data_IF_789388856521
#
_entry.id   IF_789388856521
#
_cell.length_a   1.000
_cell.length_b   1.000
_cell.length_c   1.000
_cell.angle_alpha   90.00
_cell.angle_beta   90.00
_cell.angle_gamma   90.00
#
_symmetry.space_group_name_H-M   'P 1'
#
loop_
_entity.id
_entity.type
_entity.pdbx_description
1 polymer ?
#
# COMPACT_ATOMS: atom_id res chain seq x y z
N UNK A 1 23.10 -16.74 -6.10
CA UNK A 1 24.33 -16.43 -5.45
C UNK A 1 24.31 -15.38 -4.58
N UNK A 2 23.40 -14.33 -4.41
CA UNK A 2 23.07 -13.23 -3.33
C UNK A 2 21.31 -12.97 -2.80
N UNK A 3 20.93 -14.78 -2.70
CA UNK A 3 19.51 -14.43 -2.15
C UNK A 3 19.44 -13.82 -0.93
N UNK A 4 21.00 -14.28 0.42
CA UNK A 4 20.23 -13.96 1.12
C UNK A 4 20.98 -12.50 1.10
N UNK A 5 21.58 -11.76 0.02
CA UNK A 5 21.10 -10.01 0.33
C UNK A 5 20.17 -9.18 0.04
N UNK A 6 19.16 -10.19 -0.79
CA UNK A 6 17.93 -9.70 -1.53
C UNK A 6 16.81 -9.76 -0.34
N UNK A 7 17.15 -10.88 0.71
CA UNK A 7 16.09 -11.17 1.28
C UNK A 7 16.98 -10.70 2.74
N UNK A 8 17.01 -9.47 3.08
CA UNK A 8 17.76 -8.54 4.01
C UNK A 8 16.14 -7.85 4.63
N UNK A 9 15.79 -7.75 5.42
CA UNK A 9 14.63 -7.07 5.88
C UNK A 9 14.96 -5.39 6.13
N UNK A 10 14.26 -4.46 5.24
CA UNK A 10 14.88 -2.85 5.34
C UNK A 10 13.57 -2.55 6.28
N UNK A 11 12.43 -3.40 6.93
CA UNK A 11 11.19 -3.31 8.05
C UNK A 11 11.82 -3.49 9.68
N UNK A 12 12.48 -4.11 9.91
CA UNK A 12 13.21 -4.47 10.93
C UNK A 12 13.86 -3.25 11.79
N UNK A 13 13.16 -2.90 13.11
CA UNK A 13 13.85 -2.24 14.03
C UNK A 13 15.69 -2.13 14.35
N UNK A 14 15.90 -3.60 14.57
CA UNK A 14 17.15 -3.64 14.41
C UNK A 14 18.21 -3.37 13.66
N UNK A 15 17.76 -3.22 12.17
CA UNK A 15 18.63 -2.51 11.38
C UNK A 15 18.50 -0.99 11.76
N UNK A 16 17.81 -0.65 12.29
CA UNK A 16 17.94 1.02 12.32
C UNK A 16 19.11 0.83 13.48
N UNK A 17 18.94 0.70 14.35
CA UNK A 17 20.35 0.22 15.85
C UNK A 17 21.65 0.57 15.06
N UNK A 18 21.65 -1.21 14.23
CA UNK A 18 23.03 -1.34 13.11
C UNK A 18 23.13 0.23 12.53
N UNK A 19 22.40 0.58 11.69
CA UNK A 19 22.32 1.87 10.78
C UNK A 19 23.04 3.09 11.57
N UNK A 20 22.12 3.12 12.79
CA UNK A 20 22.37 4.87 13.68
C UNK A 20 23.85 4.37 13.99
N UNK A 21 24.12 2.94 14.84
CA UNK A 21 25.59 2.77 15.37
C UNK A 21 26.78 2.91 14.38
N UNK A 22 26.52 2.78 12.80
CA UNK A 22 27.65 2.67 11.83
C UNK A 22 27.59 4.61 11.50
N UNK A 23 26.45 5.22 11.72
CA UNK A 23 26.64 6.76 11.65
C UNK A 23 27.31 7.78 12.31
N UNK A 24 26.57 6.56 13.66
CA UNK A 24 27.82 7.73 14.72
C UNK A 24 29.15 7.28 14.66
N UNK A 25 29.65 6.24 14.39
CA UNK A 25 30.91 5.54 14.56
C UNK A 25 31.78 6.64 12.59
N UNK A 26 31.05 6.85 11.96
CA UNK A 26 31.47 7.64 10.64
C UNK A 26 31.49 8.72 11.52
N UNK A 27 30.49 9.59 11.50
CA UNK A 27 30.70 10.94 12.26
C UNK A 27 31.88 10.94 13.34
N UNK A 28 32.01 10.28 13.92
CA UNK A 28 33.07 10.16 15.02
C UNK A 28 34.60 10.23 14.36
N UNK A 29 34.48 9.75 13.14
CA UNK A 29 35.84 9.44 12.46
C UNK A 29 36.18 10.73 11.55
N UNK A 30 35.33 11.19 10.97
CA UNK A 30 35.01 12.58 10.39
C UNK A 30 35.36 13.37 11.19
N UNK A 31 34.87 13.82 12.52
CA UNK A 31 35.20 14.65 13.40
C UNK A 31 36.69 14.62 14.11
N UNK A 32 37.17 13.65 14.16
CA UNK A 32 38.61 13.07 14.87
C UNK A 32 39.74 13.93 14.09
N UNK A 33 39.48 14.20 12.59
CA UNK A 33 40.16 14.81 11.70
C UNK A 33 40.69 16.52 12.21
N UNK A 34 40.07 16.88 13.10
CA UNK A 34 40.07 18.31 13.08
C UNK A 34 40.64 18.79 14.71
N UNK A 35 41.74 19.47 14.83
CA UNK A 35 42.57 19.71 15.51
C UNK A 35 42.01 20.87 16.69
N UNK A 36 41.25 22.32 15.80
CA UNK A 36 40.74 22.98 16.30
C UNK A 36 39.27 23.40 17.05
N UNK A 37 39.03 24.48 17.67
CA UNK A 37 37.91 24.55 17.91
C UNK A 37 37.37 25.28 17.10
N UNK A 38 37.70 25.97 16.14
CA UNK A 38 37.22 26.63 14.76
C UNK A 38 36.55 25.44 13.71
N UNK A 39 37.61 24.29 13.68
CA UNK A 39 37.15 23.27 12.59
C UNK A 39 36.30 22.51 12.97
N UNK A 40 36.25 22.19 14.60
CA UNK A 40 35.34 21.67 15.08
C UNK A 40 33.59 22.52 15.22
N UNK A 41 33.97 23.66 15.07
CA UNK A 41 32.56 24.51 15.19
C UNK A 41 32.10 25.03 13.45
N UNK A 42 33.11 24.56 12.32
CA UNK A 42 33.06 24.97 11.12
C UNK A 42 32.10 23.34 10.43
N UNK A 43 33.03 22.21 11.19
CA UNK A 43 31.98 20.89 10.74
C UNK A 43 30.22 20.67 10.90
N UNK A 44 30.50 21.26 12.88
CA UNK A 44 29.25 21.33 13.09
C UNK A 44 28.38 22.10 12.15
N UNK A 45 28.37 23.36 12.39
CA UNK A 45 27.54 24.53 11.25
C UNK A 45 27.26 23.78 9.89
N UNK A 46 28.19 23.37 9.32
CA UNK A 46 27.92 22.70 7.87
C UNK A 46 27.02 21.43 7.76
N UNK A 47 27.35 20.58 8.82
CA UNK A 47 26.31 19.24 9.00
C UNK A 47 25.18 20.08 9.36
N UNK A 48 24.36 21.16 10.68
CA UNK A 48 23.43 21.37 10.69
C UNK A 48 22.89 22.20 9.57
N UNK A 49 23.75 23.06 9.04
CA UNK A 49 23.52 23.50 7.58
C UNK A 49 22.92 22.58 6.63
N UNK A 50 23.42 21.41 6.25
CA UNK A 50 23.12 20.41 5.16
C UNK A 50 21.42 19.96 5.93
N UNK A 51 21.49 19.43 7.33
CA UNK A 51 19.84 19.46 7.55
C UNK A 51 18.99 20.06 7.55
N UNK A 52 19.01 21.00 8.13
CA UNK A 52 18.12 22.62 7.81
C UNK A 52 17.54 22.55 6.91
N UNK A 53 19.06 22.69 5.32
CA UNK A 53 18.27 22.66 4.52
C UNK A 53 17.24 21.44 3.67
N UNK A 54 17.68 20.63 4.16
CA UNK A 54 17.20 18.76 3.72
C UNK A 54 16.06 18.53 4.31
N UNK A 55 15.56 19.40 5.78
CA UNK A 55 14.36 19.14 5.99
C UNK A 55 13.64 20.42 5.51
N UNK A 56 13.83 22.03 5.86
CA UNK A 56 13.12 22.42 5.08
C UNK A 56 12.77 22.35 3.64
N UNK A 57 13.83 21.81 2.72
CA UNK A 57 13.03 21.28 1.31
C UNK A 57 12.24 19.84 1.31
N UNK A 58 11.92 18.94 2.18
CA UNK A 58 11.33 18.26 2.55
C UNK A 58 10.10 19.11 3.25
N UNK A 59 10.04 19.62 3.65
CA UNK A 59 8.77 20.24 4.12
C UNK A 59 7.95 21.20 2.66
N UNK A 60 8.81 21.68 1.92
CA UNK A 60 8.82 22.62 0.98
C UNK A 60 8.23 21.97 -0.38
N UNK A 61 8.78 20.17 -0.31
CA UNK A 61 7.75 19.94 -1.56
C UNK A 61 6.73 18.90 -1.12
N UNK A 62 6.96 18.76 0.14
CA UNK A 62 5.47 18.02 0.67
C UNK A 62 4.58 18.31 1.08
N UNK A 63 4.05 19.31 2.12
CA UNK A 63 3.10 20.50 2.18
C UNK A 63 3.39 22.01 1.79
N UNK A 64 3.75 22.55 0.75
CA UNK A 64 3.66 24.13 0.05
C UNK A 64 3.39 23.29 -1.26
N UNK A 65 4.42 22.62 -1.68
CA UNK A 65 4.37 22.40 -3.29
C UNK A 65 3.32 21.18 -3.64
N UNK A 66 2.98 20.49 -2.79
CA UNK A 66 1.99 18.75 -2.95
C UNK A 66 2.85 18.06 -3.54
N UNK A 67 3.82 18.01 -4.25
CA UNK A 67 4.90 17.15 -4.93
C UNK A 67 4.26 16.25 -5.04
N UNK A 68 4.22 14.94 -3.49
CA UNK A 68 3.94 14.13 -3.15
C UNK A 68 2.34 13.27 -3.27
N UNK A 69 1.77 15.02 -3.38
CA UNK A 69 0.20 13.98 -2.86
C UNK A 69 -0.24 13.85 -1.32
N UNK A 70 0.67 13.74 -0.55
CA UNK A 70 1.11 13.17 1.11
C UNK A 70 1.76 14.20 1.81
N UNK A 71 1.36 14.89 3.09
CA UNK A 71 2.29 15.17 3.89
C UNK A 71 3.34 14.41 4.36
N UNK A 72 4.34 14.39 4.25
CA UNK A 72 5.52 13.48 4.73
C UNK A 72 5.60 13.72 6.62
N UNK A 73 6.03 13.11 7.16
CA UNK A 73 5.73 12.60 8.82
C UNK A 73 7.21 13.94 9.09
N UNK A 74 7.04 14.27 10.33
CA UNK A 74 8.51 14.91 11.09
C UNK A 74 9.02 13.98 10.84
N UNK A 75 9.12 12.49 11.03
CA UNK A 75 10.12 11.57 10.81
C UNK A 75 10.58 11.44 10.12
N UNK A 76 9.92 11.45 8.54
CA UNK A 76 10.44 11.01 7.33
C UNK A 76 11.27 12.34 7.32
N UNK A 77 11.35 13.65 7.79
CA UNK A 77 11.60 14.94 7.54
C UNK A 77 13.28 14.94 8.24
N UNK A 78 12.87 14.46 9.51
CA UNK A 78 14.32 14.04 10.56
C UNK A 78 14.94 13.23 10.01
N UNK A 79 14.48 12.14 9.26
CA UNK A 79 15.46 11.14 8.37
C UNK A 79 16.34 11.44 7.17
N UNK A 80 15.64 12.33 6.86
CA UNK A 80 16.04 13.23 5.27
C UNK A 80 17.25 14.12 5.81
N UNK A 81 17.33 14.92 6.99
CA UNK A 81 17.71 15.86 7.61
C UNK A 81 19.22 15.16 8.15
N UNK A 82 19.02 14.03 8.87
CA UNK A 82 20.11 12.84 9.19
C UNK A 82 20.96 12.64 7.95
N UNK A 83 20.34 11.99 6.98
CA UNK A 83 21.75 12.04 5.75
C UNK A 83 22.08 12.92 5.17
N UNK A 84 21.55 14.18 5.11
CA UNK A 84 22.02 15.32 4.12
C UNK A 84 23.08 16.12 5.33
N UNK A 85 22.58 15.95 6.68
CA UNK A 85 23.71 16.02 7.55
C UNK A 85 25.36 15.51 7.57
N UNK A 86 24.96 13.87 7.53
CA UNK A 86 26.09 13.24 7.33
C UNK A 86 27.03 13.57 6.19
N UNK A 87 26.00 13.38 5.12
CA UNK A 87 26.97 13.53 3.65
C UNK A 87 27.30 15.13 3.60
N UNK A 88 26.80 16.19 4.14
CA UNK A 88 27.48 17.65 4.24
C UNK A 88 28.84 17.34 5.25
N UNK A 89 28.76 16.76 6.48
CA UNK A 89 29.93 16.59 7.52
C UNK A 89 30.93 15.91 6.46
N UNK A 90 30.16 14.53 5.67
CA UNK A 90 31.57 13.97 4.83
C UNK A 90 32.64 14.93 4.07
N UNK A 91 31.28 15.70 3.11
CA UNK A 91 32.14 16.64 2.01
C UNK A 91 33.27 17.73 2.61
N UNK A 92 32.41 18.40 3.75
CA UNK A 92 33.56 19.30 4.49
C UNK A 92 34.72 18.71 5.34
N UNK A 93 34.88 17.45 5.50
CA UNK A 93 35.89 16.52 6.04
C UNK A 93 36.70 16.34 4.63
N UNK A 94 36.54 16.05 3.57
CA UNK A 94 37.72 15.68 1.97
C UNK A 94 38.67 16.95 2.12
N UNK A 95 38.17 18.16 2.72
CA UNK A 95 38.71 19.39 2.50
C UNK A 95 40.12 19.83 3.40
N UNK A 96 41.57 19.54 2.93
CA UNK A 96 42.71 19.81 3.91
C UNK A 96 42.86 18.71 5.00
N UNK A 97 42.59 17.23 4.29
CA UNK A 97 43.17 16.14 5.16
C UNK A 97 44.08 15.20 4.69
N UNK A 98 44.35 14.19 5.02
CA UNK A 98 45.24 12.93 4.62
C UNK A 98 44.44 12.27 3.62
N UNK A 99 45.41 11.55 2.92
CA UNK A 99 44.54 10.49 1.17
C UNK A 99 43.47 9.79 2.13
N UNK A 100 43.95 8.79 2.98
CA UNK A 100 43.27 8.09 3.94
C UNK A 100 42.18 8.38 4.26
N UNK A 101 41.59 9.67 4.83
CA UNK A 101 40.78 9.80 5.23
C UNK A 101 39.67 10.94 4.00
N UNK A 102 40.52 11.21 3.10
CA UNK A 102 39.47 11.34 1.97
C UNK A 102 39.09 10.43 1.28
N UNK A 103 39.32 9.46 1.06
CA UNK A 103 38.47 8.22 0.57
C UNK A 103 37.66 7.68 1.91
N UNK A 104 37.60 7.50 3.02
CA UNK A 104 36.80 7.29 4.22
C UNK A 104 35.76 8.34 3.99
N UNK A 105 35.38 9.49 3.65
CA UNK A 105 34.82 10.78 3.69
C UNK A 105 34.09 10.78 2.44
N UNK A 106 34.73 9.95 1.13
CA UNK A 106 33.86 9.88 -0.42
C UNK A 106 32.89 8.73 0.17
N UNK A 107 33.50 7.89 0.91
CA UNK A 107 32.23 6.44 0.92
C UNK A 107 31.51 7.03 2.15
N UNK A 108 31.26 7.59 3.21
CA UNK A 108 30.91 7.84 3.99
C UNK A 108 29.46 9.13 3.32
N UNK A 109 29.20 9.49 2.51
CA UNK A 109 28.31 10.64 1.80
C UNK A 109 27.26 9.23 0.65
N UNK A 110 27.33 8.17 0.28
CA UNK A 110 26.97 7.70 0.34
C UNK A 110 26.06 6.72 1.31
N UNK A 111 26.94 6.60 2.32
CA UNK A 111 26.38 5.66 3.39
C UNK A 111 25.62 6.51 4.19
N UNK A 112 25.47 7.74 4.36
CA UNK A 112 24.84 8.87 5.46
C UNK A 112 23.71 8.56 4.00
N UNK A 113 23.69 8.56 3.28
CA UNK A 113 22.30 8.72 2.46
C UNK A 113 21.43 7.82 2.32
N UNK A 114 22.50 6.79 2.37
CA UNK A 114 21.37 5.19 2.73
C UNK A 114 20.92 5.35 3.89
N UNK A 115 21.35 5.34 5.00
CA UNK A 115 21.01 5.95 6.34
C UNK A 115 19.98 6.51 6.46
N UNK A 116 19.58 7.81 5.79
CA UNK A 116 18.32 8.84 5.96
C UNK A 116 17.53 7.74 5.12
N UNK A 117 18.04 7.67 3.50
CA UNK A 117 16.85 6.33 2.85
C UNK A 117 16.30 5.53 3.89
N UNK A 118 17.03 4.25 4.23
CA UNK A 118 16.51 3.29 5.21
C UNK A 118 15.39 3.95 6.47
N UNK A 119 15.79 5.30 6.72
CA UNK A 119 14.99 5.61 7.96
C UNK A 119 13.56 5.99 7.01
N UNK A 120 13.43 6.49 6.32
CA UNK A 120 12.53 7.42 5.54
C UNK A 120 11.81 5.91 5.20
N UNK A 121 12.30 4.50 4.60
CA UNK A 121 11.71 3.76 4.23
C UNK A 121 11.15 2.85 5.42
N UNK A 122 11.35 3.38 6.63
CA UNK A 122 10.74 2.63 8.28
C UNK A 122 9.33 3.20 8.28
N UNK A 123 9.84 4.46 8.07
CA UNK A 123 8.56 5.53 8.85
C UNK A 123 7.77 5.17 7.45
N UNK A 124 7.57 5.16 6.43
CA UNK A 124 6.55 4.51 5.22
C UNK A 124 6.10 3.10 5.10
N UNK A 125 7.25 2.42 5.56
CA UNK A 125 6.57 1.05 5.44
C UNK A 125 6.82 0.15 3.97
N UNK A 126 7.64 1.28 2.83
CA UNK A 126 7.59 1.25 1.94
C UNK A 126 8.19 -0.47 1.34
N UNK A 127 9.20 -0.70 1.64
CA UNK A 127 10.11 -1.86 1.11
C UNK A 127 10.16 -2.88 1.93
N UNK A 128 10.16 -3.50 2.59
CA UNK A 128 9.94 -4.90 3.59
C UNK A 128 11.43 -5.76 3.15
N UNK A 129 12.13 -5.49 2.46
CA UNK A 129 12.86 -6.56 2.34
C UNK A 129 13.96 -5.33 1.13
N UNK A 130 15.20 -5.96 0.61
CA UNK A 130 16.08 -5.32 -0.35
C UNK A 130 15.82 -5.84 -1.69
N UNK A 131 15.18 -7.21 -1.73
CA UNK A 131 14.52 -7.38 -2.87
C UNK A 131 13.22 -6.41 -3.83
N UNK A 132 12.23 -5.93 -2.61
CA UNK A 132 11.44 -5.14 -2.83
C UNK A 132 11.66 -3.68 -3.10
N UNK A 133 13.51 -3.03 -2.71
CA UNK A 133 13.56 -1.97 -2.97
C UNK A 133 13.96 -1.98 -4.43
N UNK A 134 14.15 -3.58 -4.64
CA UNK A 134 15.20 -3.52 -6.28
C UNK A 134 14.10 -4.01 -7.70
N UNK A 135 12.87 -4.33 -6.60
CA UNK A 135 11.24 -4.25 -8.18
C UNK A 135 11.37 -5.67 -8.27
N UNK A 136 12.02 -6.76 -7.61
CA UNK A 136 12.65 -7.98 -8.15
C UNK A 136 11.39 -8.49 -7.33
N UNK A 137 10.67 -9.07 -8.23
CA UNK A 137 9.28 -9.57 -7.75
C UNK A 137 9.45 -11.05 -7.06
N UNK A 138 9.45 -11.47 -6.08
CA UNK A 138 9.08 -12.85 -5.66
C UNK A 138 8.16 -13.40 -6.26
N UNK A 139 6.83 -13.01 -6.96
CA UNK A 139 5.85 -14.05 -7.27
C UNK A 139 6.16 -15.10 -8.45
N UNK A 140 5.43 -16.42 -8.18
CA UNK A 140 5.60 -17.36 -9.54
C UNK A 140 4.14 -17.20 -10.42
N UNK A 141 4.41 -17.43 -11.72
CA UNK A 141 3.08 -17.42 -12.40
C UNK A 141 1.69 -18.30 -12.19
N UNK A 142 0.88 -17.79 -12.12
CA UNK A 142 -0.66 -18.48 -11.53
C UNK A 142 -0.54 -19.72 -12.29
N UNK A 143 -0.77 -20.86 -11.44
CA UNK A 143 -1.26 -22.13 -11.97
C UNK A 143 -3.07 -22.33 -11.68
N UNK A 144 -3.69 -23.03 -12.70
CA UNK A 144 -4.44 -23.51 -12.91
C UNK A 144 -5.05 -23.79 -11.57
N UNK A 145 -6.21 -23.98 -10.44
CA UNK A 145 -6.46 -24.48 -9.80
C UNK A 145 -7.46 -25.63 -10.01
N UNK A 146 -7.95 -26.36 -9.25
CA UNK A 146 -9.34 -27.21 -8.97
C UNK A 146 -10.24 -26.34 -8.76
N UNK A 147 -11.47 -26.89 -9.62
CA UNK A 147 -12.86 -26.01 -9.43
C UNK A 147 -13.20 -26.17 -8.18
N UNK A 148 -14.38 -25.58 -7.07
CA UNK A 148 -14.81 -25.64 -5.68
C UNK A 148 -15.57 -27.15 -5.92
N UNK A 149 -15.44 -27.32 -4.51
CA UNK A 149 -16.67 -28.96 -4.14
C UNK A 149 -16.65 -28.76 -2.98
N UNK A 150 -17.54 -28.27 -2.26
CA UNK A 150 -18.72 -27.84 -1.40
C UNK A 150 -18.03 -26.58 -0.75
N UNK A 151 -18.71 -26.18 0.10
CA UNK A 151 -18.26 -25.01 1.07
C UNK A 151 -17.79 -24.79 2.24
N UNK A 152 -17.22 -23.45 2.63
CA UNK A 152 -16.57 -23.72 3.95
C UNK A 152 -17.45 -23.88 4.88
N UNK A 153 -18.76 -24.38 4.84
CA UNK A 153 -19.09 -24.69 6.18
C UNK A 153 -19.40 -26.31 5.86
N UNK A 154 -18.82 -26.64 5.07
CA UNK A 154 -18.60 -28.24 4.73
C UNK A 154 -17.27 -28.58 4.43
N UNK A 155 -16.39 -27.49 4.52
CA UNK A 155 -14.83 -28.20 4.86
C UNK A 155 -14.18 -28.55 5.84
N UNK A 156 -13.54 -29.97 5.37
CA UNK A 156 -12.92 -30.28 6.57
C UNK A 156 -11.11 -30.19 6.41
N UNK A 157 -10.76 -29.58 7.34
CA UNK A 157 -9.15 -29.73 7.06
C UNK A 157 -8.64 -31.07 6.51
N UNK A 158 -7.86 -31.43 5.40
CA UNK A 158 -7.13 -32.27 5.20
C UNK A 158 -5.78 -32.73 5.86
N UNK A 159 -5.50 -33.90 6.15
CA UNK A 159 -4.21 -34.52 6.51
C UNK A 159 -3.04 -33.41 6.00
N UNK A 160 -2.58 -32.99 4.20
CA UNK A 160 -1.82 -32.71 3.75
C UNK A 160 -1.97 -30.91 3.70
N UNK A 161 -2.51 -30.43 3.94
CA UNK A 161 -2.79 -29.26 4.16
C UNK A 161 -1.66 -28.51 4.22
N UNK A 162 -1.55 -27.60 3.08
CA UNK A 162 -0.07 -26.67 3.17
C UNK A 162 -0.44 -25.69 4.50
N UNK A 163 0.66 -25.49 4.55
CA UNK A 163 1.45 -24.59 6.43
C UNK A 163 0.98 -23.13 5.72
N UNK A 164 1.19 -22.19 4.76
CA UNK A 164 0.58 -21.28 4.87
C UNK A 164 -0.35 -20.90 2.85
N UNK A 165 -0.47 -20.04 2.49
CA UNK A 165 -1.20 -19.66 1.23
C UNK A 165 0.24 -18.97 0.42
N UNK A 166 0.00 -18.98 -0.99
CA UNK A 166 0.24 -18.16 -2.16
C UNK A 166 0.14 -17.07 -2.79
N UNK A 167 1.09 -16.31 -3.29
CA UNK A 167 1.04 -15.00 -3.88
C UNK A 167 1.32 -15.82 -5.19
N UNK A 168 0.71 -14.92 -6.33
CA UNK A 168 0.99 -15.93 -7.79
C UNK A 168 0.64 -14.76 -8.58
N UNK A 169 1.25 -14.23 -9.42
CA UNK A 169 0.93 -13.35 -10.42
C UNK A 169 0.76 -13.70 -11.63
N UNK A 170 -0.53 -13.15 -12.29
CA UNK A 170 -1.37 -13.31 -13.60
C UNK A 170 -2.12 -12.05 -14.34
N UNK A 171 -2.14 -12.69 -15.44
CA UNK A 171 -2.32 -11.68 -16.54
C UNK A 171 -3.76 -11.95 -16.81
N UNK A 172 -4.86 -10.78 -16.25
CA UNK A 172 -6.28 -11.45 -16.24
C UNK A 172 -6.64 -10.51 -17.91
N UNK A 173 -7.14 -10.84 -19.02
CA UNK A 173 -7.45 -10.15 -19.87
C UNK A 173 -8.53 -8.92 -19.53
N UNK A 174 -8.41 -8.11 -20.39
CA UNK A 174 -9.23 -6.94 -20.35
C UNK A 174 -10.32 -7.16 -21.67
N UNK A 175 -10.82 -7.88 -21.92
CA UNK A 175 -11.78 -8.63 -23.20
C UNK A 175 -12.91 -7.83 -23.10
N UNK A 176 -13.35 -6.89 -22.63
CA UNK A 176 -14.54 -6.18 -22.45
C UNK A 176 -14.43 -4.48 -22.49
N UNK A 177 -12.93 -4.39 -21.40
CA UNK A 177 -12.97 -2.71 -21.17
C UNK A 177 -11.61 -2.15 -22.27
N UNK A 178 -10.99 -3.29 -22.50
CA UNK A 178 -9.72 -2.99 -23.52
C UNK A 178 -8.62 -2.22 -22.75
N UNK A 179 -8.86 -1.79 -21.68
CA UNK A 179 -8.17 -1.56 -20.43
C UNK A 179 -6.65 -1.94 -20.93
N UNK A 180 -5.94 -0.71 -20.73
CA UNK A 180 -4.12 -1.43 -20.69
C UNK A 180 -3.90 -1.41 -19.03
N UNK A 181 -3.58 -3.09 -18.75
CA UNK A 181 -2.83 -3.18 -17.36
C UNK A 181 -1.76 -4.00 -17.10
N UNK A 182 -1.33 -4.04 -16.17
CA UNK A 182 -0.29 -4.92 -15.59
C UNK A 182 -0.54 -6.22 -15.13
N UNK A 183 0.12 -6.83 -15.09
CA UNK A 183 -0.40 -8.35 -14.11
C UNK A 183 -0.88 -8.21 -12.31
N UNK A 184 -2.16 -8.77 -12.98
CA UNK A 184 -2.58 -8.84 -11.00
C UNK A 184 -2.04 -10.09 -10.69
N UNK A 185 -2.02 -9.64 -9.06
CA UNK A 185 -1.44 -11.10 -7.90
C UNK A 185 -2.87 -11.39 -7.27
N UNK A 186 -2.56 -12.74 -6.77
CA UNK A 186 -3.73 -13.50 -6.49
C UNK A 186 -3.07 -14.37 -5.08
N UNK A 187 -3.83 -13.64 -4.22
CA UNK A 187 -3.10 -14.37 -3.08
C UNK A 187 -4.67 -15.83 -2.86
N UNK A 188 -3.55 -16.93 -2.43
CA UNK A 188 -4.47 -18.48 -2.49
C UNK A 188 -4.48 -18.71 -0.98
N UNK A 189 -5.06 -19.03 -0.44
CA UNK A 189 -5.15 -19.41 1.15
C UNK A 189 -4.68 -21.13 1.23
N UNK A 190 -4.38 -21.69 1.86
CA UNK A 190 -4.10 -23.21 2.32
C UNK A 190 -5.03 -24.10 1.74
N UNK A 191 -6.64 -23.58 1.82
CA UNK A 191 -7.56 -23.95 1.71
C UNK A 191 -8.07 -24.01 0.02
N UNK A 192 -7.89 -22.85 -0.68
CA UNK A 192 -7.55 -22.99 -2.20
C UNK A 192 -6.17 -23.61 -3.07
N UNK A 193 -5.66 -24.04 -2.27
CA UNK A 193 -4.10 -25.41 -2.88
C UNK A 193 -4.28 -26.74 -2.45
N UNK A 194 -5.33 -27.22 -2.33
CA UNK A 194 -5.83 -28.52 -2.44
C UNK A 194 -6.39 -29.16 -3.07
N UNK A 195 -6.30 -30.40 -3.24
CA UNK A 195 -6.69 -31.19 -4.48
C UNK A 195 -8.86 -31.02 -4.47
N UNK A 196 -9.32 -30.44 -3.48
CA UNK A 196 -10.21 -30.46 -3.82
C UNK A 196 -11.08 -28.95 -2.80
N UNK A 197 -10.92 -28.00 -3.11
CA UNK A 197 -10.95 -26.77 -2.43
C UNK A 197 -12.36 -26.33 -2.62
N UNK A 198 -12.91 -25.72 -0.87
CA UNK A 198 -14.26 -25.24 -0.54
C UNK A 198 -14.44 -23.89 -1.65
N UNK A 199 -15.50 -23.70 -2.06
CA UNK A 199 -15.79 -22.43 -2.49
C UNK A 199 -15.37 -21.32 -1.15
N UNK A 200 -14.68 -20.30 -1.63
CA UNK A 200 -13.91 -19.80 -0.81
C UNK A 200 -14.53 -18.15 -1.10
N UNK A 201 -15.30 -17.20 -0.33
CA UNK A 201 -14.80 -15.85 -0.03
C UNK A 201 -13.83 -15.01 -0.84
N UNK A 202 -14.07 -13.96 -1.72
CA UNK A 202 -13.18 -13.47 -2.34
C UNK A 202 -12.89 -11.78 -2.07
N UNK A 203 -12.07 -11.16 -1.83
CA UNK A 203 -11.61 -9.86 -1.45
C UNK A 203 -10.98 -9.75 -2.83
N UNK A 204 -11.38 -8.51 -3.76
CA UNK A 204 -10.70 -7.34 -4.98
C UNK A 204 -10.03 -6.44 -4.18
N UNK A 205 -8.88 -6.34 -4.39
CA UNK A 205 -8.39 -5.60 -4.25
C UNK A 205 -7.08 -4.09 -4.49
N UNK A 206 -7.07 -2.97 -4.46
CA UNK A 206 -6.24 -2.45 -5.05
C UNK A 206 -5.21 -1.60 -4.17
N UNK A 207 -3.99 -1.43 -4.83
CA UNK A 207 -3.39 -0.57 -4.49
C UNK A 207 -3.20 1.03 -4.37
N UNK A 208 -2.31 1.93 -3.69
CA UNK A 208 -2.15 3.32 -3.57
C UNK A 208 -2.21 3.64 -4.82
N UNK A 209 -1.70 4.96 -5.29
CA UNK A 209 -1.05 5.68 -6.48
C UNK A 209 -0.22 6.62 -6.17
N UNK A 210 0.83 6.99 -6.34
CA UNK A 210 1.76 5.52 -7.03
C UNK A 210 2.02 4.62 -6.92
N UNK A 211 1.52 3.60 -7.69
CA UNK A 211 2.28 2.30 -7.33
C UNK A 211 1.81 1.06 -8.24
N UNK A 212 2.07 -0.67 -7.48
CA UNK A 212 1.78 -1.34 -8.10
C UNK A 212 0.56 -2.89 -7.48
N UNK A 213 0.29 -3.60 -7.98
CA UNK A 213 -0.61 -4.75 -7.43
C UNK A 213 0.20 -5.57 -6.36
N UNK A 214 1.51 -5.24 -6.33
CA UNK A 214 2.48 -6.02 -5.51
C UNK A 214 2.26 -5.07 -4.49
N UNK A 215 2.15 -3.81 -4.07
CA UNK A 215 2.57 -3.47 -2.73
C UNK A 215 1.77 -3.83 -2.23
N UNK A 216 0.07 -4.27 -2.02
CA UNK A 216 -0.41 -4.77 -1.02
C UNK A 216 0.06 -6.10 0.11
N UNK A 217 0.56 -7.03 -0.67
CA UNK A 217 1.56 -8.13 -0.50
C UNK A 217 2.91 -7.36 -0.26
N UNK A 218 3.93 -6.80 -0.56
CA UNK A 218 5.20 -6.27 -0.17
C UNK A 218 5.08 -5.15 0.37
N UNK A 219 4.67 -4.32 0.38
CA UNK A 219 4.50 -3.26 1.50
C UNK A 219 3.91 -3.59 2.59
N UNK A 220 2.28 -3.46 2.49
CA UNK A 220 1.22 -3.90 3.88
C UNK A 220 1.39 -5.44 4.21
N UNK A 221 2.04 -6.52 3.58
CA UNK A 221 2.18 -7.62 3.81
C UNK A 221 1.06 -8.23 4.29
N UNK A 222 -0.25 -8.20 3.72
CA UNK A 222 -1.47 -8.73 4.05
C UNK A 222 -1.60 -10.12 3.48
N UNK A 223 -0.70 -10.72 2.84
CA UNK A 223 -0.22 -11.77 2.81
C UNK A 223 -0.07 -12.84 3.90
N UNK A 224 1.04 -12.23 5.21
CA UNK A 224 0.85 -12.81 6.41
C UNK A 224 0.05 -12.90 7.47
N UNK A 225 -0.98 -11.69 7.00
CA UNK A 225 -1.82 -11.42 7.70
C UNK A 225 -3.15 -13.02 7.58
N UNK A 226 -3.35 -12.86 6.28
CA UNK A 226 -3.97 -14.01 5.50
C UNK A 226 -3.62 -15.42 6.40
N UNK A 227 -2.07 -15.57 6.27
CA UNK A 227 -1.91 -16.71 6.87
C UNK A 227 -1.75 -17.02 7.92
N UNK A 228 -1.88 -15.98 8.90
CA UNK A 228 -2.28 -16.26 10.67
C UNK A 228 -3.58 -16.50 11.05
N UNK A 229 -4.44 -15.61 9.78
CA UNK A 229 -6.09 -16.22 9.47
C UNK A 229 -6.35 -17.52 9.57
N UNK A 230 -6.12 -17.89 8.56
CA UNK A 230 -6.10 -19.46 7.68
C UNK A 230 -5.58 -20.39 8.77
N UNK A 231 -4.39 -20.11 9.48
CA UNK A 231 -4.03 -21.00 10.33
C UNK A 231 -4.73 -21.55 11.99
N UNK A 232 -5.34 -20.48 12.05
CA UNK A 232 -6.41 -20.50 13.15
C UNK A 232 -7.81 -21.08 12.90
N UNK A 233 -8.27 -20.79 11.18
CA UNK A 233 -9.87 -21.24 10.69
C UNK A 233 -9.01 -22.49 9.68
N UNK A 234 -8.75 -23.44 9.91
CA UNK A 234 -8.53 -24.61 9.22
C UNK A 234 -8.12 -24.30 7.75
N UNK A 235 -7.08 -23.51 7.78
CA UNK A 235 -6.61 -23.11 6.30
C UNK A 235 -7.90 -22.52 5.53
N UNK A 236 -8.62 -22.11 6.10
CA UNK A 236 -9.93 -21.17 5.04
C UNK A 236 -9.31 -19.33 5.58
N UNK A 237 -9.08 -18.77 4.50
CA UNK A 237 -9.33 -17.35 4.25
C UNK A 237 -9.83 -17.15 3.04
N UNK A 238 -10.15 -16.00 2.74
CA UNK A 238 -10.83 -15.40 1.48
C UNK A 238 -9.62 -15.30 0.52
N UNK A 239 -9.93 -15.51 -1.08
CA UNK A 239 -9.13 -15.27 -2.08
C UNK A 239 -8.70 -13.92 -2.18
N UNK A 240 -7.14 -13.41 -2.26
CA UNK A 240 -7.60 -11.93 -2.56
C UNK A 240 -6.64 -11.74 -3.88
N UNK A 241 -7.57 -10.94 -4.79
CA UNK A 241 -7.10 -10.40 -6.18
C UNK A 241 -6.84 -8.88 -6.06
N UNK A 242 -5.56 -8.67 -6.84
CA UNK A 242 -5.13 -7.33 -6.92
C UNK A 242 -4.59 -6.71 -8.14
N UNK A 243 -5.84 -6.50 -9.12
CA UNK A 243 -5.86 -6.14 -10.39
C UNK A 243 -4.90 -5.01 -10.49
N UNK A 244 -4.72 -4.49 -11.15
CA UNK A 244 -3.94 -3.27 -11.64
C UNK A 244 -5.05 -2.14 -12.12
N UNK A 245 -5.04 -1.40 -11.46
CA UNK A 245 -6.68 -0.61 -11.55
C UNK A 245 -5.76 1.11 -12.36
N UNK A 246 -4.65 0.70 -12.48
CA UNK A 246 -3.72 2.11 -12.70
C UNK A 246 -3.55 2.16 -13.93
N UNK A 247 -2.60 0.82 -14.43
CA UNK A 247 -2.41 0.56 -16.24
C UNK A 247 -0.66 1.08 -16.00
N UNK A 248 0.20 2.16 -15.15
CA UNK A 248 1.17 2.29 -14.97
C UNK A 248 1.02 2.99 -13.82
N UNK A 249 2.71 2.80 -12.83
CA UNK A 249 2.55 3.30 -11.37
C UNK A 249 2.13 4.60 -11.57
N UNK A 250 2.26 5.93 -11.93
CA UNK A 250 2.03 7.53 -12.01
C UNK A 250 0.89 7.80 -12.94
N UNK A 251 -0.17 6.73 -13.37
CA UNK A 251 -1.06 6.99 -14.12
C UNK A 251 -2.18 6.38 -13.48
N UNK A 252 -3.46 7.50 -13.43
CA UNK A 252 -4.72 7.47 -12.43
C UNK A 252 -5.87 7.83 -13.75
N UNK A 253 -6.48 6.14 -14.08
CA UNK A 253 -8.01 6.90 -14.46
C UNK A 253 -9.28 6.93 -13.76
N UNK A 254 -8.63 6.86 -12.28
CA UNK A 254 -10.10 7.20 -10.88
C UNK A 254 -11.34 6.14 -10.94
N UNK A 255 -10.82 5.05 -11.37
CA UNK A 255 -11.38 3.83 -11.34
C UNK A 255 -12.65 4.35 -12.46
N UNK A 256 -12.95 5.33 -13.41
CA UNK A 256 -14.25 5.19 -13.90
C UNK A 256 -13.82 4.89 -15.68
N UNK A 257 -14.40 5.36 -16.30
CA UNK A 257 -14.41 4.18 -17.89
C UNK A 257 -14.36 6.17 -18.41
N UNK A 258 -13.72 6.27 -19.00
CA UNK A 258 -13.03 7.54 -19.30
C UNK A 258 -11.98 7.91 -20.50
N UNK A 259 -11.44 9.20 -20.96
CA UNK A 259 -10.16 9.36 -21.38
C UNK A 259 -8.91 8.65 -21.04
N UNK A 260 -9.15 8.56 -20.03
CA UNK A 260 -7.44 7.69 -19.34
C UNK A 260 -7.60 6.20 -19.44
N UNK A 261 -8.42 5.63 -19.79
CA UNK A 261 -8.53 4.44 -19.82
C UNK A 261 -10.33 4.19 -19.40
N UNK A 262 -10.58 2.44 -19.35
CA UNK A 262 -11.64 1.67 -18.90
C UNK A 262 -11.08 1.07 -18.03
N UNK A 263 -11.30 1.86 -16.88
CA UNK A 263 -10.76 1.13 -15.95
C UNK A 263 -12.07 0.52 -14.84
N UNK A 264 -13.04 1.07 -14.93
CA UNK A 264 -13.78 0.66 -14.37
C UNK A 264 -14.79 -0.36 -14.63
N UNK A 265 -14.90 -0.47 -16.20
CA UNK A 265 -15.32 -1.55 -16.81
C UNK A 265 -14.47 -2.91 -16.78
N UNK A 266 -12.95 -2.89 -16.74
CA UNK A 266 -12.25 -3.45 -16.61
C UNK A 266 -12.11 -4.21 -15.02
N UNK A 267 -12.14 -3.75 -13.95
CA UNK A 267 -12.30 -4.03 -12.34
C UNK A 267 -13.59 -4.46 -12.15
N UNK A 268 -14.77 -3.73 -13.13
CA UNK A 268 -16.15 -4.67 -12.64
C UNK A 268 -17.30 -5.74 -13.49
N UNK A 269 -16.50 -5.98 -14.75
CA UNK A 269 -16.69 -7.03 -15.98
C UNK A 269 -15.39 -7.81 -15.72
N UNK A 270 -14.70 -7.47 -16.19
CA UNK A 270 -13.36 -8.48 -16.92
C UNK A 270 -12.82 -8.86 -15.91
N UNK A 271 -12.18 -8.24 -14.33
CA UNK A 271 -11.63 -9.35 -13.35
C UNK A 271 -12.72 -9.70 -13.03
N UNK A 272 -14.24 -9.62 -12.34
CA UNK A 272 -14.48 -10.26 -11.56
C UNK A 272 -15.58 -11.70 -12.86
N UNK A 273 -15.39 -11.75 -13.88
CA UNK A 273 -15.45 -12.59 -15.20
C UNK A 273 -14.44 -13.50 -14.91
N UNK A 274 -12.89 -13.62 -14.73
CA UNK A 274 -12.06 -14.00 -14.96
C UNK A 274 -11.79 -14.87 -13.59
N UNK A 275 -12.15 -14.18 -11.93
CA UNK A 275 -12.04 -14.58 -10.75
C UNK A 275 -12.99 -16.02 -10.96
N UNK A 276 -14.48 -15.62 -11.30
CA UNK A 276 -15.57 -16.65 -10.99
C UNK A 276 -15.23 -17.62 -12.58
N UNK A 277 -14.48 -17.53 -13.51
CA UNK A 277 -14.09 -18.97 -14.20
C UNK A 277 -13.02 -19.45 -13.54
N UNK A 278 -12.00 -19.06 -12.89
CA UNK A 278 -10.60 -19.63 -12.61
C UNK A 278 -10.22 -19.74 -10.72
N UNK A 279 -10.93 -19.54 -10.28
CA UNK A 279 -11.06 -19.63 -8.61
C UNK A 279 -11.59 -20.51 -8.49
N UNK A 280 -11.57 -21.16 -6.92
CA UNK A 280 -12.61 -21.76 -6.01
C UNK A 280 -13.42 -20.73 -5.12
N UNK A 281 -14.25 -19.82 -5.79
CA UNK A 281 -14.76 -18.79 -5.51
C UNK A 281 -16.35 -18.79 -5.14
N UNK A 282 -17.36 -18.50 -4.28
CA UNK A 282 -18.59 -18.28 -3.35
C UNK A 282 -18.96 -17.19 -4.95
N UNK A 283 -20.30 -17.77 -5.62
CA UNK A 283 -21.00 -17.04 -6.03
C UNK A 283 -22.14 -15.49 -5.47
N UNK A 284 -21.93 -16.35 -3.73
CA UNK A 284 -22.83 -15.35 -3.18
C UNK A 284 -22.07 -13.67 -3.40
N UNK A 285 -23.02 -13.24 -3.55
CA UNK A 285 -22.37 -11.48 -2.88
C UNK A 285 -21.72 -11.06 -1.95
N UNK A 286 -22.55 -12.08 -0.84
CA UNK A 286 -22.06 -12.31 0.51
C UNK A 286 -20.77 -12.43 1.00
N UNK A 287 -20.08 -13.14 0.09
CA UNK A 287 -18.91 -13.58 0.24
C UNK A 287 -17.98 -12.76 -1.13
N UNK A 288 -18.23 -11.69 -1.26
CA UNK A 288 -17.38 -11.05 -2.26
C UNK A 288 -17.21 -9.21 -1.46
N UNK A 289 -16.16 -9.00 -1.07
CA UNK A 289 -15.72 -7.92 -0.83
C UNK A 289 -14.60 -6.88 -2.06
N UNK A 290 -14.72 -5.60 -1.72
CA UNK A 290 -13.78 -4.72 -2.41
C UNK A 290 -13.11 -4.17 -1.49
N UNK A 291 -11.76 -4.04 -1.71
CA UNK A 291 -11.13 -3.08 -0.81
C UNK A 291 -10.49 -2.27 -1.45
N UNK A 292 -9.23 -0.97 -0.84
CA UNK A 292 -8.24 -0.50 -1.42
C UNK A 292 -7.75 0.44 -0.51
N UNK A 293 -6.48 1.07 -0.99
CA UNK A 293 -5.73 2.01 -0.19
C UNK A 293 -5.77 3.48 -0.74
N UNK A 294 -5.85 4.29 0.17
CA UNK A 294 -5.55 6.16 -1.27
C UNK A 294 -6.54 6.43 -2.26
N UNK A 295 -5.96 6.40 -3.54
CA UNK A 295 -6.65 6.20 -4.62
C UNK A 295 -7.39 4.75 -5.07
N UNK A 296 -6.74 3.51 -4.21
CA UNK A 296 -7.83 2.24 -4.22
C UNK A 296 -8.77 2.17 -3.53
N UNK A 297 -8.80 3.18 -2.02
CA UNK A 297 -9.37 3.22 -1.49
C UNK A 297 -11.08 4.12 -1.75
N UNK A 298 -10.43 4.93 -2.28
CA UNK A 298 -11.44 5.99 -3.79
C UNK A 298 -12.11 5.01 -4.77
N UNK A 299 -11.36 3.72 -5.20
CA UNK A 299 -11.77 2.50 -6.19
C UNK A 299 -12.99 2.14 -5.28
N UNK A 300 -12.39 1.47 -3.99
CA UNK A 300 -13.39 0.59 -3.21
C UNK A 300 -14.30 0.60 -3.22
N UNK A 301 -14.95 2.24 -2.46
CA UNK A 301 -16.45 2.96 -2.38
C UNK A 301 -16.85 3.54 -3.54
N UNK A 302 -16.24 3.92 -4.52
CA UNK A 302 -17.12 4.02 -6.03
C UNK A 302 -17.43 3.00 -6.63
N UNK A 303 -16.33 2.12 -6.80
CA UNK A 303 -17.00 0.90 -7.22
C UNK A 303 -17.97 -0.17 -6.94
N UNK A 304 -17.33 -0.68 -4.89
CA UNK A 304 -18.69 -1.19 -4.14
C UNK A 304 -19.49 -0.65 -4.25
N UNK A 305 -19.91 0.75 -3.97
CA UNK A 305 -21.06 1.32 -3.81
C UNK A 305 -22.03 1.52 -4.89
N UNK A 306 -21.37 1.49 -6.41
CA UNK A 306 -22.24 1.66 -7.85
C UNK A 306 -22.50 0.23 -8.00
N UNK A 307 -21.91 -0.77 -7.20
CA UNK A 307 -22.41 -2.19 -7.58
C UNK A 307 -22.64 -2.88 -6.67
N UNK A 308 -23.89 -3.02 -5.94
CA UNK A 308 -24.58 -3.72 -4.62
C UNK A 308 -24.72 -4.87 -4.54
N UNK A 309 -25.31 -5.32 -5.81
CA UNK A 309 -25.47 -6.38 -6.67
C UNK A 309 -24.53 -7.74 -6.23
N UNK A 310 -23.39 -7.01 -6.59
CA UNK A 310 -22.25 -7.98 -6.75
C UNK A 310 -21.23 -7.95 -5.52
N UNK A 311 -20.87 -6.88 -4.47
CA UNK A 311 -20.47 -6.83 -3.34
C UNK A 311 -21.24 -6.79 -2.09
N UNK A 312 -20.99 -7.66 -1.26
CA UNK A 312 -21.60 -7.53 0.08
C UNK A 312 -20.33 -6.72 1.51
N UNK A 313 -19.44 -5.77 0.84
CA UNK A 313 -18.96 -5.78 1.66
C UNK A 313 -17.49 -4.42 0.76
N UNK A 314 -17.38 -3.22 1.85
CA UNK A 314 -16.06 -2.36 1.12
C UNK A 314 -15.40 -2.32 2.21
N UNK A 315 -13.90 -2.05 2.31
CA UNK A 315 -12.97 -1.52 3.19
C UNK A 315 -11.99 -0.66 2.22
N UNK A 316 -12.67 1.17 2.80
CA UNK A 316 -11.66 2.13 2.28
C UNK A 316 -10.51 2.48 3.02
N UNK A 317 -9.46 2.26 3.01
CA UNK A 317 -8.70 3.09 3.65
C UNK A 317 -7.97 4.13 2.88
N UNK A 318 -7.45 5.08 4.14
CA UNK A 318 -7.50 6.39 3.83
C UNK A 318 -7.67 7.18 2.24
N UNK A 319 -9.00 6.89 1.50
CA UNK A 319 -9.54 7.16 0.47
C UNK A 319 -9.85 8.20 0.44
N UNK A 320 -10.13 9.05 -0.57
CA UNK A 320 -10.29 10.31 -0.70
C UNK A 320 -12.09 10.63 -1.00
N UNK A 321 -12.44 12.08 -0.49
CA UNK A 321 -13.98 12.06 -0.72
C UNK A 321 -14.56 12.48 -2.94
N UNK A 322 -13.93 12.38 -3.17
CA UNK A 322 -13.61 12.71 -4.54
C UNK A 322 -12.75 12.20 -5.06
N UNK A 323 -12.74 11.55 -6.42
CA UNK A 323 -11.55 11.14 -7.23
C UNK A 323 -10.43 12.29 -8.06
N UNK A 324 -9.42 12.15 -8.13
CA UNK A 324 -8.64 13.39 -8.04
C UNK A 324 -7.27 12.96 -9.06
N UNK A 325 -7.20 13.61 -10.18
CA UNK A 325 -5.52 13.87 -10.53
C UNK A 325 -4.93 15.00 -10.34
N UNK A 326 -5.64 15.91 -9.15
CA UNK A 326 -5.18 17.48 -9.27
C UNK A 326 -5.95 18.64 -10.17
N UNK A 327 -5.43 19.68 -10.42
CA UNK A 327 -6.18 20.99 -10.84
C UNK A 327 -7.03 20.26 -12.48
N UNK A 328 -6.28 19.45 -13.21
CA UNK A 328 -6.70 18.90 -14.30
C UNK A 328 -7.86 17.43 -14.31
N UNK A 329 -8.08 17.36 -13.18
CA UNK A 329 -8.84 16.10 -12.81
C UNK A 329 -10.44 16.59 -14.42
N UNK A 330 -11.32 17.26 -14.24
CA UNK A 330 -12.70 17.02 -14.95
C UNK A 330 -12.00 17.15 -16.17
N UNK A 331 -10.78 18.14 -16.57
CA UNK A 331 -10.31 18.28 -18.05
C UNK A 331 -9.65 17.05 -18.83
N UNK A 332 -9.22 16.38 -18.06
CA UNK A 332 -8.08 14.95 -18.22
C UNK A 332 -9.03 13.39 -18.05
N UNK A 333 -9.19 13.72 -17.00
CA UNK A 333 -10.21 12.27 -16.66
C UNK A 333 -11.41 12.15 -17.02
N UNK A 334 -12.20 13.29 -17.44
CA UNK A 334 -13.79 13.44 -17.76
C UNK A 334 -14.03 14.00 -18.54
N UNK A 335 -13.13 14.21 -19.62
CA UNK A 335 -13.57 15.02 -20.85
C UNK A 335 -14.12 16.58 -20.71
N UNK A 336 -13.61 16.96 -19.89
CA UNK A 336 -14.12 18.56 -19.30
C UNK A 336 -15.64 18.60 -18.98
N UNK A 337 -16.69 17.45 -18.78
CA UNK A 337 -17.83 17.08 -18.17
C UNK A 337 -17.79 17.43 -16.79
N UNK A 338 -17.92 18.15 -16.07
CA UNK A 338 -18.60 18.34 -14.70
C UNK A 338 -19.25 17.15 -14.01
N UNK A 339 -20.38 17.61 -14.72
CA UNK A 339 -21.65 16.42 -14.44
C UNK A 339 -21.00 15.36 -14.51
N UNK A 340 -19.93 14.71 -15.27
CA UNK A 340 -19.77 12.93 -15.43
C UNK A 340 -18.67 13.04 -14.03
N UNK A 341 -17.73 13.85 -13.47
CA UNK A 341 -17.12 13.99 -12.36
C UNK A 341 -18.18 14.08 -10.81
N UNK A 342 -18.91 14.72 -11.02
CA UNK A 342 -19.31 15.13 -9.63
C UNK A 342 -20.77 13.70 -9.66
N UNK A 343 -21.06 12.96 -10.65
CA UNK A 343 -21.74 11.50 -10.54
C UNK A 343 -20.66 10.88 -10.19
N UNK A 344 -19.21 10.71 -10.07
CA UNK A 344 -18.34 9.74 -9.94
C UNK A 344 -17.86 9.56 -8.93
N UNK A 345 -18.60 11.15 -7.95
CA UNK A 345 -18.26 11.28 -6.63
C UNK A 345 -18.59 10.14 -5.52
N UNK A 346 -18.03 9.67 -4.35
CA UNK A 346 -18.67 8.46 -3.59
C UNK A 346 -20.21 9.29 -2.91
N UNK A 347 -20.43 10.71 -2.45
CA UNK A 347 -21.55 10.98 -2.04
C UNK A 347 -22.92 10.49 -2.92
N UNK A 348 -22.44 10.88 -4.10
CA UNK A 348 -23.28 10.91 -5.46
C UNK A 348 -23.56 9.54 -5.64
N UNK A 349 -22.80 8.85 -5.73
CA UNK A 349 -23.01 6.98 -6.02
C UNK A 349 -24.01 6.46 -5.10
N UNK A 350 -23.57 7.19 -3.42
CA UNK A 350 -23.80 6.72 -2.24
C UNK A 350 -25.65 7.03 -2.38
N UNK A 351 -25.60 8.36 -3.17
CA UNK A 351 -27.29 9.04 -2.92
C UNK A 351 -28.34 8.33 -3.57
N UNK A 352 -27.51 7.67 -5.17
CA UNK A 352 -28.46 6.90 -6.33
C UNK A 352 -28.68 5.69 -5.82
N UNK A 353 -28.08 5.00 -5.16
CA UNK A 353 -28.13 3.71 -4.82
C UNK A 353 -28.65 3.03 -3.16
N UNK A 354 -29.37 4.30 -2.30
CA UNK A 354 -29.66 4.16 -1.18
C UNK A 354 -31.11 3.20 -1.22
N UNK A 355 -31.37 2.01 -0.63
CA UNK A 355 -30.79 2.00 0.96
C UNK A 355 -29.64 1.40 0.86
N UNK A 356 -28.68 1.09 1.21
CA UNK A 356 -27.00 -0.23 1.13
C UNK A 356 -27.97 -1.21 2.78
N UNK A 357 -29.13 -1.89 2.25
CA UNK A 357 -29.39 -2.89 3.48
C UNK A 357 -28.79 -4.17 3.20
N UNK A 358 -28.28 -4.48 4.33
CA UNK A 358 -27.46 -5.80 4.25
C UNK A 358 -26.16 -5.94 3.33
N UNK A 359 -25.27 -4.72 3.38
CA UNK A 359 -23.87 -3.92 3.03
C UNK A 359 -23.13 -3.51 4.22
N UNK A 360 -21.91 -4.07 4.31
CA UNK A 360 -20.78 -3.74 5.77
C UNK A 360 -19.48 -2.36 4.64
N UNK A 361 -19.67 -1.54 5.59
CA UNK A 361 -18.73 -0.86 5.02
C UNK A 361 -17.83 -0.65 6.17
N UNK A 362 -16.44 -0.75 5.87
CA UNK A 362 -15.07 -0.71 7.15
C UNK A 362 -14.68 0.45 6.12
N UNK A 363 -13.89 1.26 7.07
CA UNK A 363 -12.69 2.39 7.04
C UNK A 363 -12.21 2.44 7.92
N UNK A 364 -10.79 3.45 7.32
CA UNK A 364 -9.64 2.98 8.50
C UNK A 364 -8.68 4.07 7.72
N UNK A 365 -7.70 4.90 8.60
CA UNK A 365 -7.27 5.52 8.39
C UNK A 365 -5.64 5.70 9.53
N UNK A 366 -4.74 6.71 9.14
CA UNK A 366 -3.82 6.53 10.22
C UNK A 366 -4.30 8.35 11.41
N UNK A 367 -4.07 7.75 12.04
CA UNK A 367 -3.97 9.06 13.20
C UNK A 367 -3.75 10.41 13.14
N UNK A 368 -2.29 10.18 12.37
CA UNK A 368 -1.85 11.49 11.87
C UNK A 368 -1.66 11.86 10.65
N UNK A 369 -2.60 11.22 9.67
CA UNK A 369 -3.26 11.37 8.50
C UNK A 369 -4.14 12.62 8.48
N UNK A 370 -3.60 13.96 8.76
CA UNK A 370 -4.36 14.92 8.66
C UNK A 370 -4.93 15.21 7.19
N UNK A 371 -4.18 14.61 6.40
CA UNK A 371 -5.02 15.16 4.85
C UNK A 371 -6.16 14.23 4.32
N UNK A 372 -6.25 13.21 4.26
CA UNK A 372 -7.13 11.60 4.00
C UNK A 372 -8.12 11.54 5.00
N UNK A 373 -7.66 10.79 6.24
CA UNK A 373 -8.61 11.00 7.71
C UNK A 373 -9.83 11.70 7.63
N UNK A 374 -9.99 13.00 7.69
CA UNK A 374 -11.22 13.81 8.03
C UNK A 374 -12.42 13.33 6.66
N UNK A 375 -11.64 12.84 5.60
CA UNK A 375 -12.34 12.73 4.46
C UNK A 375 -12.93 11.81 4.70
N UNK A 376 -11.85 9.91 5.19
CA UNK A 376 -12.29 8.80 5.13
C UNK A 376 -13.94 8.66 6.44
N UNK A 377 -13.85 9.72 7.52
CA UNK A 377 -14.74 10.14 8.19
C UNK A 377 -16.08 10.44 7.82
N UNK A 378 -15.58 11.32 6.81
CA UNK A 378 -17.10 12.22 6.32
C UNK A 378 -17.65 11.36 5.17
N UNK A 379 -16.75 10.54 4.54
CA UNK A 379 -17.00 9.11 3.53
C UNK A 379 -18.01 7.77 4.58
N UNK A 380 -17.63 7.64 5.35
CA UNK A 380 -17.87 6.67 6.52
C UNK A 380 -19.66 7.10 7.52
N UNK A 381 -19.55 8.14 7.73
CA UNK A 381 -20.61 8.42 7.79
C UNK A 381 -22.09 8.65 6.39
N UNK A 382 -21.39 9.12 5.02
CA UNK A 382 -22.61 9.00 4.15
C UNK A 382 -22.62 7.74 3.78
N UNK A 383 -22.00 6.86 4.02
CA UNK A 383 -22.27 5.17 3.69
C UNK A 383 -23.46 4.67 4.87
N UNK A 384 -23.06 4.90 5.95
CA UNK A 384 -23.96 5.03 7.48
C UNK A 384 -25.56 5.31 7.01
N UNK A 385 -25.28 6.51 6.55
CA UNK A 385 -26.54 7.20 6.58
C UNK A 385 -27.28 6.77 5.08
N UNK A 386 -26.65 6.10 4.59
CA UNK A 386 -27.16 5.45 3.07
C UNK A 386 -27.36 4.05 3.56
N UNK A 387 -27.36 3.19 4.51
CA UNK A 387 -27.80 1.99 5.66
C UNK A 387 -26.78 1.56 5.81
N UNK A 388 -25.60 1.24 5.18
CA UNK A 388 -24.56 0.54 5.41
C UNK A 388 -24.22 0.49 6.73
N UNK A 389 -23.80 -0.78 6.72
CA UNK A 389 -23.73 -0.88 8.59
C UNK A 389 -21.69 -0.90 8.36
N UNK A 390 -21.31 0.23 9.39
CA UNK A 390 -20.45 0.57 9.01
C UNK A 390 -19.43 0.40 10.20
N UNK A 391 -18.16 0.17 10.27
CA UNK A 391 -17.51 -0.01 11.20
C UNK A 391 -15.56 1.22 10.91
N UNK A 392 -15.00 1.44 11.47
CA UNK A 392 -14.16 2.61 11.14
C UNK A 392 -13.18 2.11 12.40
N UNK A 393 -11.80 1.89 11.99
CA UNK A 393 -10.37 1.59 12.42
C UNK A 393 -9.66 3.01 12.08
N UNK A 394 -9.10 3.12 13.65
CA UNK A 394 -7.63 4.22 13.54
C UNK A 394 -6.42 3.54 13.58
N UNK A 395 -5.57 3.93 12.80
CA UNK A 395 -4.29 3.34 13.12
C UNK A 395 -3.28 4.26 14.04
N UNK A 396 -3.48 4.03 15.18
CA UNK A 396 -2.76 5.31 15.94
C UNK A 396 -1.19 5.38 15.94
N UNK A 397 -0.87 6.55 15.42
CA UNK A 397 0.67 7.09 15.42
C UNK A 397 1.34 6.59 13.97
N UNK A 398 0.31 6.17 12.99
CA UNK A 398 0.30 6.09 11.58
C UNK A 398 0.12 7.45 11.16
N UNK A 399 0.69 7.81 9.80
CA UNK A 399 0.14 8.47 8.94
C UNK A 399 -1.05 8.08 7.58
N UNK A 400 -0.07 8.54 6.39
CA UNK A 400 -1.07 7.92 4.96
C UNK A 400 0.35 6.77 4.70
N UNK A 401 0.45 5.72 5.29
CA UNK A 401 1.60 4.68 4.72
C UNK A 401 1.10 3.51 4.86
N UNK A 402 1.90 2.24 4.62
CA UNK A 402 1.93 1.12 4.71
C UNK A 402 1.12 0.83 5.58
N UNK A 403 2.26 0.87 7.19
CA UNK A 403 1.83 0.64 7.89
C UNK A 403 0.16 0.81 8.68
N UNK A 404 -0.46 1.94 8.12
CA UNK A 404 -1.85 1.84 8.45
C UNK A 404 -2.93 1.06 7.93
N UNK A 405 -2.06 0.82 6.10
CA UNK A 405 -2.71 -0.27 5.48
C UNK A 405 -2.66 -1.71 6.41
N UNK A 406 -1.19 -1.80 7.20
CA UNK A 406 -1.55 -3.10 7.43
C UNK A 406 -2.26 -3.19 8.48
N UNK A 407 -2.31 -2.49 9.53
CA UNK A 407 -3.25 -2.47 10.94
C UNK A 407 -4.72 -2.10 10.90
N UNK A 408 -4.91 -1.40 9.85
CA UNK A 408 -6.96 -1.31 9.44
C UNK A 408 -6.77 -2.70 8.76
N UNK A 409 -6.37 -2.93 8.06
CA UNK A 409 -6.51 -4.57 7.14
C UNK A 409 -6.44 -5.63 8.38
N UNK A 410 -5.60 -5.76 9.48
CA UNK A 410 -5.14 -7.13 10.51
C UNK A 410 -6.82 -6.58 10.92
N UNK A 411 -7.23 -5.19 11.67
CA UNK A 411 -7.95 -5.13 12.44
C UNK A 411 -9.51 -5.40 11.44
N UNK A 412 -9.43 -4.89 10.39
CA UNK A 412 -10.66 -4.97 9.40
C UNK A 412 -10.75 -6.37 9.59
N UNK A 413 -10.12 -7.52 9.15
CA UNK A 413 -10.16 -9.04 8.85
C UNK A 413 -11.36 -9.52 9.49
N UNK A 414 -11.17 -9.72 10.91
CA UNK A 414 -12.23 -10.36 11.72
C UNK A 414 -13.67 -9.83 11.29
N UNK A 415 -14.11 -8.56 11.23
CA UNK A 415 -14.96 -8.40 10.63
C UNK A 415 -15.42 -8.52 9.17
N UNK A 416 -14.62 -8.45 8.43
CA UNK A 416 -14.77 -9.01 6.77
C UNK A 416 -15.31 -10.79 7.18
N UNK A 417 -14.18 -11.55 7.73
CA UNK A 417 -14.64 -12.67 8.00
C UNK A 417 -15.67 -13.29 8.89
N UNK A 418 -16.62 -12.41 9.76
CA UNK A 418 -17.56 -12.36 10.30
C UNK A 418 -19.12 -12.52 9.30
N UNK A 419 -19.03 -11.67 7.75
CA UNK A 419 -19.34 -11.40 6.72
C UNK A 419 -19.20 -12.52 6.05
N UNK A 420 -18.37 -13.26 6.12
CA UNK A 420 -18.03 -14.35 5.04
C UNK A 420 -17.87 -15.45 6.19
N UNK A 421 -19.10 -15.83 7.12
CA UNK A 421 -19.27 -16.86 7.96
C UNK A 421 -18.35 -17.75 8.07
N UNK A 422 -16.61 -16.68 8.17
CA UNK A 422 -15.32 -17.85 8.81
C UNK A 422 -15.05 -17.36 9.97
N UNK A 423 -15.90 -16.77 10.78
CA UNK A 423 -15.65 -15.94 12.04
C UNK A 423 -15.93 -16.99 13.44
#
# INVERSE_FOLDING_TARGET
MFDWLLAIRLDRPELLVWVCGAAVLLAIVLLTGRRTVRGWLTMLLVASGGALLAYATAWLLGDVLDVFGIELTPVTRAWAAVGFAGAALAIAAIVRTRAWRVVVASLAIPAFLLIGAIGVNQDFGEFATVRAALGISPYQSFSALPAARGTTTTWQRPADLPTGGRVEHVDIPATTSGFAHRDALVYLPPAALTAHPPALPVIEAFSGQPGEPADLFASAGIAGILDRFAASHAGLAPIVVVPDQLGAPDHNPMCVDGPLGNSASYLTNDVPAWISAHLPVSASRTDWFIAGFSQGGTCSIQLGAAHPGRYGGILDISGEVVPSIGPTTIAQGFGGSATAYEAAAPSAILAAHTPYADTVGVFGYGSDDSRYGPGVRRVAAMASAAGMRTTTFVSDGTAHDWHTVHTVFERALPVIAARFGLA
#
